data_IF_675621115033
#
_entry.id   IF_675621115033
#
_cell.length_a   1.000
_cell.length_b   1.000
_cell.length_c   1.000
_cell.angle_alpha   90.00
_cell.angle_beta   90.00
_cell.angle_gamma   90.00
#
_symmetry.space_group_name_H-M   'P 1'
#
loop_
_entity.id
_entity.type
_entity.pdbx_description
1 polymer ?
#
# COMPACT_ATOMS: atom_id res chain seq x y z
N UNK A 1 38.55 22.40 81.45
CA UNK A 1 37.78 21.72 80.14
C UNK A 1 36.58 22.34 79.94
N UNK A 2 36.32 23.51 78.94
CA UNK A 2 35.35 24.13 78.87
C UNK A 2 34.23 23.32 78.32
N UNK A 3 32.58 23.37 78.46
CA UNK A 3 31.84 22.97 77.88
C UNK A 3 31.27 23.78 76.17
N UNK A 4 32.57 24.60 75.93
CA UNK A 4 32.84 25.24 74.74
C UNK A 4 33.80 24.65 73.49
N UNK A 5 33.93 23.43 74.42
CA UNK A 5 34.94 22.91 73.19
C UNK A 5 34.13 21.47 72.92
N UNK A 6 33.13 21.19 73.70
CA UNK A 6 32.03 19.97 73.41
C UNK A 6 31.28 19.97 72.37
N UNK A 7 30.90 22.08 72.43
CA UNK A 7 29.93 22.30 71.16
C UNK A 7 30.30 22.61 69.91
N UNK A 8 31.77 23.35 70.04
CA UNK A 8 32.70 23.13 68.53
C UNK A 8 33.11 21.89 67.83
N UNK A 9 32.75 21.18 68.22
CA UNK A 9 33.35 19.69 68.30
C UNK A 9 32.24 18.82 67.79
N UNK A 10 31.01 19.29 68.07
CA UNK A 10 29.42 18.52 67.51
C UNK A 10 29.25 19.50 66.19
N UNK A 11 29.49 20.89 66.42
CA UNK A 11 29.22 21.30 65.36
C UNK A 11 30.13 21.32 64.02
N UNK A 12 31.22 20.82 64.35
CA UNK A 12 32.26 20.55 63.25
C UNK A 12 31.78 19.31 62.23
N UNK A 13 31.59 18.16 63.42
CA UNK A 13 30.67 17.07 62.72
C UNK A 13 29.33 17.09 62.16
N UNK A 14 28.22 17.62 62.43
CA UNK A 14 27.36 18.03 62.66
C UNK A 14 27.05 18.09 60.36
N UNK A 15 28.01 18.95 59.84
CA UNK A 15 27.63 19.02 58.41
C UNK A 15 28.21 17.36 57.78
N UNK A 16 29.17 16.20 58.48
CA UNK A 16 29.26 15.55 57.91
C UNK A 16 28.04 14.11 57.97
N UNK A 17 27.73 14.66 59.33
CA UNK A 17 26.67 13.61 59.15
C UNK A 17 25.28 13.82 58.37
N UNK A 18 24.82 15.44 58.18
CA UNK A 18 24.16 15.69 57.46
C UNK A 18 24.40 15.42 55.81
N UNK A 19 25.39 15.46 55.41
CA UNK A 19 26.15 14.89 53.82
C UNK A 19 26.08 13.40 54.16
N UNK A 20 26.41 13.02 54.80
CA UNK A 20 26.42 11.07 54.98
C UNK A 20 24.57 10.79 55.08
N UNK A 21 24.06 11.54 55.61
CA UNK A 21 22.39 10.93 55.65
C UNK A 21 21.69 11.41 54.39
N UNK A 22 22.32 12.66 53.67
CA UNK A 22 22.08 13.04 52.12
C UNK A 22 22.35 12.14 51.28
N UNK A 23 23.36 11.51 51.29
CA UNK A 23 24.46 10.68 50.51
C UNK A 23 23.55 9.33 50.00
N UNK A 24 23.06 8.69 51.55
CA UNK A 24 22.73 7.49 51.59
C UNK A 24 21.01 7.74 51.24
N UNK A 25 20.34 8.57 51.38
CA UNK A 25 19.05 8.88 50.31
C UNK A 25 19.16 9.37 48.90
N UNK A 26 20.28 9.63 48.69
CA UNK A 26 20.79 10.39 46.70
C UNK A 26 20.81 8.67 46.18
N UNK A 27 21.40 7.83 47.31
CA UNK A 27 22.29 6.01 46.56
C UNK A 27 20.84 5.53 47.16
N UNK A 28 19.95 5.64 47.79
CA UNK A 28 18.52 5.00 48.01
C UNK A 28 17.61 5.52 46.84
N UNK A 29 17.61 7.13 46.37
CA UNK A 29 17.22 7.19 45.10
C UNK A 29 17.19 6.40 43.27
N UNK A 30 18.09 6.56 43.52
CA UNK A 30 19.19 6.21 42.24
C UNK A 30 19.05 5.06 42.37
N UNK A 31 19.29 3.95 43.14
CA UNK A 31 18.62 2.54 43.60
C UNK A 31 17.38 1.82 43.38
N UNK A 32 16.72 2.69 43.78
CA UNK A 32 14.84 2.50 43.40
C UNK A 32 14.65 3.03 41.74
N UNK A 33 15.32 4.30 41.44
CA UNK A 33 15.18 4.50 40.20
C UNK A 33 15.98 3.33 39.11
N UNK A 34 16.92 2.75 39.29
CA UNK A 34 17.51 1.69 38.64
C UNK A 34 16.72 0.19 38.96
N UNK A 35 16.03 0.05 40.11
CA UNK A 35 15.33 -1.03 39.90
C UNK A 35 13.94 -0.93 39.41
N UNK A 36 13.14 0.10 39.69
CA UNK A 36 11.95 0.76 38.60
C UNK A 36 12.40 0.74 37.18
N UNK A 37 13.64 0.63 36.29
CA UNK A 37 13.69 0.77 35.08
C UNK A 37 14.07 -0.84 34.53
N UNK A 38 14.55 -1.79 35.77
CA UNK A 38 14.95 -2.89 35.23
C UNK A 38 13.11 -3.94 35.21
N UNK A 39 12.48 -3.26 36.45
CA UNK A 39 11.21 -3.91 36.82
C UNK A 39 10.73 -3.52 35.10
N UNK A 40 10.37 -1.79 34.81
CA UNK A 40 9.92 -2.03 33.68
C UNK A 40 10.43 -2.60 32.47
N UNK A 41 11.63 -2.34 32.36
CA UNK A 41 12.12 -3.71 31.29
C UNK A 41 11.46 -5.08 31.25
N UNK A 42 11.70 -5.43 32.52
CA UNK A 42 10.74 -7.07 32.86
C UNK A 42 9.66 -7.14 32.31
N UNK A 43 8.94 -5.93 32.56
CA UNK A 43 7.23 -5.79 32.03
C UNK A 43 7.05 -5.74 31.01
N UNK A 44 7.77 -4.82 30.18
CA UNK A 44 8.11 -4.82 28.54
C UNK A 44 8.40 -5.87 28.14
N UNK A 45 9.29 -7.04 28.31
CA UNK A 45 9.52 -8.08 27.85
C UNK A 45 8.66 -9.18 28.24
N UNK A 46 8.18 -9.10 29.22
CA UNK A 46 6.96 -10.19 29.47
C UNK A 46 5.97 -9.90 28.19
N UNK A 47 5.00 -8.81 28.33
CA UNK A 47 4.26 -8.01 27.65
C UNK A 47 4.08 -8.02 26.39
N UNK A 48 5.44 -7.96 26.00
CA UNK A 48 5.92 -7.84 24.70
C UNK A 48 5.75 -9.61 24.14
N UNK A 49 6.50 -10.59 24.96
CA UNK A 49 6.43 -12.28 24.94
C UNK A 49 4.85 -12.67 24.52
N UNK A 50 3.91 -12.22 25.61
CA UNK A 50 2.95 -12.54 25.68
C UNK A 50 1.90 -11.84 24.49
N UNK A 51 1.91 -10.49 23.98
CA UNK A 51 1.77 -10.44 23.12
C UNK A 51 2.09 -10.96 21.70
N UNK A 52 3.35 -11.40 21.59
CA UNK A 52 3.97 -12.51 20.46
C UNK A 52 2.76 -13.45 20.93
N UNK A 53 2.89 -13.97 21.46
CA UNK A 53 2.21 -15.38 21.60
C UNK A 53 0.89 -15.11 20.96
N UNK A 54 0.24 -13.88 21.63
CA UNK A 54 -1.77 -13.80 21.06
C UNK A 54 -1.71 -13.40 20.17
N UNK A 55 -0.60 -12.62 19.22
CA UNK A 55 -0.78 -12.60 17.91
C UNK A 55 -0.29 -13.60 16.89
N UNK A 56 0.58 -14.47 17.31
CA UNK A 56 0.81 -15.64 16.83
C UNK A 56 -0.48 -16.72 16.77
N UNK A 57 -0.75 -17.11 17.94
CA UNK A 57 -2.32 -17.20 17.99
C UNK A 57 -3.39 -16.95 17.07
N UNK A 58 -3.44 -15.64 16.74
CA UNK A 58 -4.31 -15.29 16.11
C UNK A 58 -3.76 -15.27 14.38
N UNK A 59 -2.79 -15.37 14.25
CA UNK A 59 -2.44 -16.16 12.68
C UNK A 59 -2.46 -16.94 12.70
N UNK A 60 -2.44 -18.23 13.64
CA UNK A 60 -2.30 -19.49 13.25
C UNK A 60 -4.28 -19.99 13.02
N UNK A 61 -4.93 -19.37 13.68
CA UNK A 61 -6.51 -19.55 14.10
C UNK A 61 -7.07 -19.04 12.62
N UNK A 62 -6.49 -17.63 12.30
CA UNK A 62 -6.88 -17.37 10.84
C UNK A 62 -6.73 -17.53 10.07
N UNK A 63 -5.59 -18.06 9.81
CA UNK A 63 -4.80 -19.24 8.56
C UNK A 63 -5.53 -20.47 8.73
N UNK A 64 -5.75 -21.50 9.55
CA UNK A 64 -6.55 -22.56 9.80
C UNK A 64 -7.64 -22.14 9.63
N UNK A 65 -8.65 -21.48 9.66
CA UNK A 65 -10.03 -21.28 8.79
C UNK A 65 -10.43 -20.89 7.60
N UNK A 66 -8.79 -20.02 7.21
CA UNK A 66 -9.01 -20.39 5.49
C UNK A 66 -8.37 -21.30 4.77
N UNK A 67 -8.14 -22.25 5.68
CA UNK A 67 -7.59 -23.18 4.52
C UNK A 67 -8.24 -24.29 5.39
N UNK A 68 -8.80 -24.95 6.07
CA UNK A 68 -9.66 -25.53 6.13
C UNK A 68 -11.37 -25.52 5.47
N UNK A 69 -12.10 -26.23 5.07
CA UNK A 69 -13.24 -26.62 4.01
C UNK A 69 -14.81 -25.99 5.29
N UNK A 70 -14.38 -24.93 5.36
CA UNK A 70 -15.31 -24.19 6.14
C UNK A 70 -16.81 -23.54 5.52
N UNK A 71 -17.68 -23.15 5.91
CA UNK A 71 -19.02 -22.51 5.46
C UNK A 71 -18.31 -20.68 5.40
N UNK A 72 -18.95 -19.88 4.89
CA UNK A 72 -18.73 -18.39 4.66
C UNK A 72 -18.82 -18.17 5.78
N UNK A 73 -19.06 -18.43 6.77
CA UNK A 73 -19.23 -17.52 8.46
C UNK A 73 -17.81 -17.81 8.83
N UNK A 74 -17.11 -19.42 8.64
CA UNK A 74 -16.00 -19.28 9.22
C UNK A 74 -14.75 -18.39 8.33
N UNK A 75 -15.12 -18.54 7.22
CA UNK A 75 -14.30 -17.87 6.36
C UNK A 75 -13.93 -16.35 6.43
N UNK A 76 -15.00 -16.02 6.98
CA UNK A 76 -14.73 -13.99 7.17
C UNK A 76 -14.88 -14.28 8.64
N UNK A 77 -15.06 -15.27 9.61
CA UNK A 77 -14.02 -15.11 10.61
C UNK A 77 -12.65 -14.99 10.22
N UNK A 78 -12.28 -15.82 10.08
CA UNK A 78 -10.50 -16.21 9.53
C UNK A 78 -10.18 -15.23 9.16
N UNK A 79 -10.79 -14.37 8.32
CA UNK A 79 -10.18 -13.02 7.71
C UNK A 79 -10.58 -11.86 8.98
N UNK A 80 -11.48 -11.89 9.42
CA UNK A 80 -11.48 -10.92 10.63
C UNK A 80 -10.45 -10.76 11.78
N UNK A 81 -10.16 -12.56 11.98
CA UNK A 81 -9.40 -12.55 13.49
C UNK A 81 -7.93 -12.62 12.51
N UNK A 82 -7.03 -12.63 11.46
CA UNK A 82 -6.12 -11.90 10.73
C UNK A 82 -5.81 -10.24 10.87
N UNK A 83 -7.28 -9.45 10.94
CA UNK A 83 -7.33 -8.11 10.42
C UNK A 83 -6.52 -7.01 11.74
N UNK A 84 -6.31 -7.83 13.32
CA UNK A 84 -5.61 -6.83 14.27
C UNK A 84 -4.39 -7.52 13.97
N UNK A 85 -3.49 -8.84 13.48
CA UNK A 85 -2.87 -8.82 12.99
C UNK A 85 -1.84 -8.17 12.09
N UNK A 86 -2.53 -7.37 10.77
CA UNK A 86 -2.27 -6.31 10.13
C UNK A 86 -2.04 -5.29 10.45
N UNK A 87 -3.19 -4.96 11.88
CA UNK A 87 -3.12 -3.74 12.40
C UNK A 87 -1.54 -3.15 13.30
N UNK A 88 -1.04 -4.52 13.84
CA UNK A 88 -0.05 -4.51 14.85
C UNK A 88 0.86 -3.32 14.49
N UNK A 89 1.23 -2.61 15.27
CA UNK A 89 1.83 -1.38 15.33
C UNK A 89 3.57 -1.96 15.28
N UNK A 90 3.67 -2.89 15.60
CA UNK A 90 5.36 -3.50 15.59
C UNK A 90 5.23 -4.38 14.79
N UNK A 91 4.61 -4.64 13.94
CA UNK A 91 4.65 -5.78 12.31
C UNK A 91 5.00 -7.00 12.59
N UNK A 92 5.02 -7.53 13.58
CA UNK A 92 5.79 -8.89 14.09
C UNK A 92 4.91 -9.81 13.01
N UNK A 93 3.98 -10.22 12.70
CA UNK A 93 3.61 -10.94 11.91
C UNK A 93 2.39 -10.66 10.72
N UNK A 94 2.79 -9.04 10.80
CA UNK A 94 1.54 -8.51 9.34
C UNK A 94 2.18 -8.84 8.41
N UNK A 95 2.77 -9.22 7.34
CA UNK A 95 3.30 -9.61 6.35
C UNK A 95 3.25 -11.12 6.45
N UNK A 96 2.94 -12.35 7.20
CA UNK A 96 2.65 -13.82 6.91
C UNK A 96 0.58 -13.36 7.40
N UNK A 97 0.50 -12.66 7.95
CA UNK A 97 -0.82 -12.54 7.79
C UNK A 97 -1.71 -11.75 6.40
N UNK A 98 -0.40 -11.10 5.61
CA UNK A 98 -0.81 -11.07 4.29
C UNK A 98 -0.74 -11.93 3.54
N UNK A 99 0.33 -12.41 3.41
CA UNK A 99 0.62 -14.07 2.42
C UNK A 99 -0.49 -14.96 2.93
N UNK A 100 -1.24 -14.96 3.65
CA UNK A 100 -2.10 -15.85 4.12
C UNK A 100 -3.60 -15.88 3.55
N UNK A 101 -3.76 -14.09 3.88
CA UNK A 101 -5.36 -13.57 2.88
C UNK A 101 -4.59 -13.42 1.19
N UNK A 102 -3.70 -13.08 1.01
CA UNK A 102 -3.21 -13.16 -0.31
C UNK A 102 -3.12 -14.89 -1.16
N UNK A 103 -2.86 -15.65 -0.86
CA UNK A 103 -2.86 -16.96 -1.10
C UNK A 103 -4.49 -17.35 -1.39
N UNK A 104 -4.76 -17.09 0.19
CA UNK A 104 -6.77 -17.24 -0.22
C UNK A 104 -7.22 -16.35 -1.30
N UNK A 105 -7.33 -15.08 -1.88
CA UNK A 105 -7.59 -13.86 -3.06
C UNK A 105 -7.22 -15.30 -4.01
N UNK A 106 -5.91 -15.39 -4.38
CA UNK A 106 -5.01 -15.70 -5.56
C UNK A 106 -5.36 -17.17 -5.87
N UNK A 107 -6.23 -17.99 -5.16
CA UNK A 107 -6.67 -19.31 -4.99
C UNK A 107 -8.14 -19.04 -5.60
N UNK A 108 -9.13 -18.16 -5.04
CA UNK A 108 -10.36 -18.03 -5.46
C UNK A 108 -10.87 -16.64 -6.11
N UNK A 109 -10.19 -16.01 -6.67
CA UNK A 109 -10.24 -14.82 -7.54
C UNK A 109 -11.65 -15.45 -8.22
N UNK A 110 -11.37 -16.16 -8.52
CA UNK A 110 -12.59 -16.77 -9.79
C UNK A 110 -13.63 -16.97 -9.54
N UNK A 111 -14.29 -17.09 -8.12
CA UNK A 111 -15.87 -16.51 -7.66
C UNK A 111 -16.00 -15.11 -7.19
N UNK A 112 -15.96 -14.12 -8.36
CA UNK A 112 -16.07 -13.05 -8.79
C UNK A 112 -17.41 -12.66 -8.23
N UNK A 113 -17.22 -11.55 -6.84
CA UNK A 113 -19.29 -11.62 -6.78
C UNK A 113 -18.62 -12.18 -4.84
N UNK A 114 -18.02 -12.66 -4.66
CA UNK A 114 -17.98 -13.71 -3.52
C UNK A 114 -17.81 -12.50 -1.86
N UNK A 115 -18.55 -12.43 -0.98
CA UNK A 115 -18.34 -11.28 -0.61
C UNK A 115 -16.56 -11.52 0.54
N UNK A 116 -16.63 -12.83 0.69
CA UNK A 116 -15.28 -13.28 0.87
C UNK A 116 -13.97 -12.89 0.81
N UNK A 117 -13.70 -12.81 -1.21
CA UNK A 117 -12.91 -12.21 -1.56
C UNK A 117 -12.78 -10.43 -1.20
N UNK A 118 -13.96 -9.99 -1.01
CA UNK A 118 -14.02 -8.49 -0.64
C UNK A 118 -13.80 -8.46 0.56
N UNK A 119 -13.57 -8.96 1.54
CA UNK A 119 -13.43 -9.50 2.74
C UNK A 119 -12.02 -9.04 3.04
N UNK A 120 -11.41 -10.03 2.12
CA UNK A 120 -10.10 -10.00 1.91
C UNK A 120 -9.30 -9.09 1.24
N UNK A 121 -9.84 -8.66 0.07
CA UNK A 121 -9.29 -6.98 -0.10
C UNK A 121 -9.27 -6.25 0.44
N UNK A 122 -10.12 -5.98 1.58
CA UNK A 122 -9.95 -5.02 2.28
C UNK A 122 -9.69 -5.23 3.48
N UNK A 123 -9.39 -6.34 3.92
CA UNK A 123 -7.97 -6.70 4.63
C UNK A 123 -6.83 -6.42 4.51
N UNK A 124 -6.56 -6.62 3.19
CA UNK A 124 -5.08 -6.29 2.28
C UNK A 124 -5.16 -5.26 2.56
N UNK A 125 -5.72 -4.12 1.78
CA UNK A 125 -5.88 -2.77 1.86
C UNK A 125 -5.76 -1.84 3.76
N UNK A 126 -6.22 -2.72 4.51
CA UNK A 126 -5.83 -2.28 5.96
C UNK A 126 -4.49 -2.66 6.36
N UNK A 127 -3.48 -3.42 6.00
CA UNK A 127 -2.18 -3.77 5.90
C UNK A 127 -1.57 -2.84 5.04
N UNK A 128 -1.68 -2.53 3.50
CA UNK A 128 -0.88 -1.44 3.31
C UNK A 128 -1.48 -0.59 3.75
N UNK A 129 -2.36 -0.07 4.51
CA UNK A 129 -2.28 1.42 4.94
C UNK A 129 -1.48 1.47 6.60
N UNK A 130 -1.10 0.20 6.88
CA UNK A 130 -0.30 -0.47 7.72
C UNK A 130 1.13 -0.04 7.14
N UNK A 131 1.78 -0.05 6.28
CA UNK A 131 2.98 0.34 5.40
C UNK A 131 3.40 -1.61 5.41
N UNK A 132 2.51 -2.48 5.29
CA UNK A 132 2.66 -3.82 5.21
C UNK A 132 2.10 -4.19 3.29
N UNK A 133 3.61 -5.46 2.71
CA UNK A 133 2.41 -5.98 2.03
C UNK A 133 3.21 -7.65 1.99
N UNK A 134 2.23 -8.21 1.29
CA UNK A 134 2.40 -9.43 1.32
C UNK A 134 3.73 -9.30 0.00
N UNK A 135 4.44 -10.99 0.51
CA UNK A 135 5.45 -11.63 -0.72
C UNK A 135 4.84 -12.29 -1.45
N UNK A 136 4.01 -12.60 -1.96
CA UNK A 136 3.06 -13.24 -3.06
C UNK A 136 3.08 -12.16 -4.31
N UNK A 137 3.41 -12.97 -5.81
CA UNK A 137 3.44 -12.76 -6.78
C UNK A 137 2.43 -13.16 -7.97
N UNK A 138 1.06 -13.39 -7.57
CA UNK A 138 0.27 -14.22 -7.84
C UNK A 138 -0.15 -13.56 -9.81
N UNK A 139 -0.51 -14.29 -10.20
CA UNK A 139 -1.39 -14.05 -11.45
C UNK A 139 -2.52 -14.65 -11.52
N UNK A 140 -3.68 -13.36 -11.83
CA UNK A 140 -4.98 -13.48 -12.16
C UNK A 140 -5.55 -13.42 -13.39
N UNK A 141 -6.24 -14.45 -13.92
CA UNK A 141 -7.02 -14.94 -14.96
C UNK A 141 -8.24 -14.80 -15.14
N UNK A 142 -9.28 -14.03 -16.38
CA UNK A 142 -10.00 -14.24 -16.95
C UNK A 142 -10.29 -14.41 -18.11
N UNK A 143 -11.52 -15.02 -18.39
CA UNK A 143 -12.07 -14.73 -20.05
C UNK A 143 -11.82 -13.48 -20.71
N UNK A 144 -11.93 -13.64 -21.61
CA UNK A 144 -11.63 -12.38 -22.51
C UNK A 144 -13.11 -11.85 -22.63
N UNK A 145 -14.28 -12.88 -22.54
CA UNK A 145 -15.67 -12.88 -23.08
C UNK A 145 -16.43 -12.76 -21.32
N UNK A 146 -15.46 -12.21 -20.55
CA UNK A 146 -16.34 -12.10 -18.89
C UNK A 146 -16.53 -10.79 -18.96
N UNK A 147 -17.44 -10.37 -19.34
CA UNK A 147 -17.65 -9.37 -18.80
C UNK A 147 -17.87 -8.61 -17.39
N UNK A 148 -17.25 -9.44 -16.45
CA UNK A 148 -17.19 -8.77 -15.08
C UNK A 148 -15.77 -7.78 -15.21
N UNK A 149 -16.53 -6.93 -14.40
CA UNK A 149 -14.97 -6.04 -13.59
C UNK A 149 -14.16 -6.68 -12.49
N UNK A 150 -12.88 -6.47 -13.01
CA UNK A 150 -11.87 -7.05 -12.05
C UNK A 150 -12.30 -6.63 -10.82
N UNK A 151 -12.00 -6.87 -9.34
CA UNK A 151 -12.12 -6.65 -8.01
C UNK A 151 -10.69 -6.97 -7.63
N UNK A 152 -10.02 -5.77 -7.91
CA UNK A 152 -8.42 -5.09 -7.67
C UNK A 152 -8.27 -5.89 -6.33
N UNK A 153 -6.95 -6.20 -5.60
CA UNK A 153 -6.38 -6.64 -4.76
C UNK A 153 -5.45 -6.04 -4.75
N UNK A 154 -5.38 -5.31 -3.54
CA UNK A 154 -4.20 -3.93 -3.21
C UNK A 154 -3.31 -4.65 -2.17
N UNK A 155 -1.75 -4.13 -2.13
CA UNK A 155 -0.85 -5.19 -1.46
C UNK A 155 0.29 -6.23 -1.68
N UNK A 156 0.04 -6.58 -2.58
CA UNK A 156 0.59 -7.92 -3.23
C UNK A 156 2.21 -6.90 -3.57
N UNK A 157 3.36 -8.15 -3.68
CA UNK A 157 4.30 -8.01 -4.50
C UNK A 157 4.62 -7.08 -5.58
N UNK A 158 4.11 -7.85 -6.97
CA UNK A 158 3.85 -7.60 -7.67
C UNK A 158 2.20 -8.37 -8.02
N UNK A 159 1.87 -8.31 -9.31
CA UNK A 159 0.50 -9.25 -10.01
C UNK A 159 0.89 -8.74 -11.64
N UNK A 160 0.09 -9.95 -12.00
CA UNK A 160 -0.10 -10.05 -13.01
C UNK A 160 -1.68 -10.41 -13.70
N UNK A 161 -2.13 -9.66 -13.92
CA UNK A 161 -3.57 -10.10 -14.25
C UNK A 161 -3.78 -9.83 -15.84
N UNK A 162 -4.02 -11.05 -16.44
CA UNK A 162 -4.58 -11.70 -17.61
C UNK A 162 -6.32 -11.83 -18.26
N UNK A 163 -6.73 -10.88 -18.98
CA UNK A 163 -8.02 -10.85 -19.51
C UNK A 163 -9.31 -9.86 -19.18
N UNK A 164 -10.35 -9.78 -19.09
CA UNK A 164 -11.26 -9.34 -18.34
C UNK A 164 -11.23 -7.80 -18.63
N UNK A 165 -12.01 -6.88 -17.81
CA UNK A 165 -12.01 -5.39 -17.59
C UNK A 165 -11.91 -5.08 -16.11
N UNK A 166 -11.15 -3.50 -16.28
CA UNK A 166 -11.22 -2.63 -15.07
C UNK A 166 -11.70 -1.82 -15.61
N UNK A 167 -12.91 -0.86 -15.24
CA UNK A 167 -13.56 0.77 -14.72
C UNK A 167 -12.78 1.10 -13.79
N UNK A 168 -12.70 2.65 -14.22
CA UNK A 168 -12.18 3.71 -13.49
C UNK A 168 -11.94 3.15 -11.70
N UNK A 169 -13.17 3.42 -10.99
CA UNK A 169 -13.11 3.18 -9.71
C UNK A 169 -12.14 1.46 -9.37
N UNK A 170 -12.41 1.26 -10.02
CA UNK A 170 -11.09 -0.82 -9.71
C UNK A 170 -10.32 -0.60 -9.80
N UNK A 171 -9.37 0.01 -10.57
CA UNK A 171 -8.29 0.06 -11.29
C UNK A 171 -7.95 1.33 -10.29
N UNK A 172 -8.28 2.29 -9.80
CA UNK A 172 -8.02 3.04 -8.63
C UNK A 172 -7.41 2.99 -7.73
N UNK A 173 -7.83 1.40 -7.15
CA UNK A 173 -7.40 0.65 -6.16
C UNK A 173 -6.14 0.24 -5.93
N UNK A 174 -5.45 0.13 -7.16
CA UNK A 174 -4.47 -0.56 -7.12
C UNK A 174 -3.15 -0.05 -8.21
N UNK A 175 -3.99 1.27 -8.68
CA UNK A 175 -2.52 2.07 -9.99
C UNK A 175 -1.74 2.45 -9.06
N UNK A 176 -1.37 2.69 -7.80
CA UNK A 176 -0.18 2.75 -7.16
C UNK A 176 0.74 1.77 -6.54
N UNK A 177 0.18 0.62 -7.06
CA UNK A 177 0.80 -0.61 -6.34
C UNK A 177 1.93 -0.79 -7.57
N UNK A 178 3.27 -0.96 -7.08
CA UNK A 178 4.39 -1.43 -7.75
C UNK A 178 4.30 -3.34 -8.43
N UNK A 179 4.80 -3.07 -9.52
CA UNK A 179 5.19 -4.04 -10.63
C UNK A 179 3.88 -4.62 -10.93
N UNK A 180 2.84 -4.05 -11.81
CA UNK A 180 1.59 -4.55 -12.25
C UNK A 180 1.86 -5.11 -14.20
N UNK A 181 1.55 -6.13 -13.75
CA UNK A 181 1.70 -6.33 -15.45
C UNK A 181 0.10 -6.71 -15.80
N UNK A 182 -0.21 -5.90 -16.98
CA UNK A 182 -1.62 -6.33 -17.74
C UNK A 182 -1.33 -6.92 -19.22
N UNK A 183 -1.88 -8.17 -19.25
CA UNK A 183 -2.03 -8.47 -20.49
C UNK A 183 -3.48 -8.62 -20.99
N UNK A 184 -3.52 -8.04 -22.19
CA UNK A 184 -5.19 -8.30 -22.82
C UNK A 184 -6.22 -7.98 -21.96
N UNK A 185 -5.96 -7.04 -21.16
CA UNK A 185 -7.46 -6.34 -20.53
C UNK A 185 -7.72 -5.26 -20.98
N UNK A 186 -8.74 -5.68 -20.90
CA UNK A 186 -9.81 -3.86 -20.87
C UNK A 186 -10.01 -2.71 -20.08
N UNK A 187 -9.58 -1.68 -20.24
CA UNK A 187 -9.29 -0.22 -18.94
C UNK A 187 -10.96 0.50 -19.85
N UNK A 188 -11.80 0.89 -18.95
CA UNK A 188 -12.86 1.87 -19.42
C UNK A 188 -12.82 2.47 -18.25
N UNK A 189 -12.67 3.95 -18.96
CA UNK A 189 -13.05 5.34 -17.84
C UNK A 189 -11.72 5.44 -17.08
N UNK A 190 -10.73 4.96 -16.76
CA UNK A 190 -9.42 4.76 -16.05
C UNK A 190 -9.01 6.11 -16.28
N UNK A 191 -8.60 6.69 -15.09
CA UNK A 191 -8.18 8.34 -14.74
C UNK A 191 -6.43 8.18 -14.01
N UNK A 192 -5.81 8.55 -15.09
CA UNK A 192 -4.59 8.69 -14.20
C UNK A 192 -3.63 7.42 -14.43
N UNK A 193 -3.62 6.72 -15.29
CA UNK A 193 -3.18 5.01 -15.66
C UNK A 193 -1.44 5.70 -15.26
N UNK A 194 -0.70 4.92 -14.97
CA UNK A 194 0.33 5.10 -14.24
C UNK A 194 1.84 3.66 -15.65
N UNK A 195 2.82 4.13 -15.22
CA UNK A 195 3.49 3.17 -15.97
C UNK A 195 3.74 2.10 -14.87
N UNK A 196 3.07 1.05 -15.80
CA UNK A 196 2.96 -0.26 -15.47
C UNK A 196 3.26 -0.92 -16.99
N UNK A 197 3.08 -2.37 -16.58
CA UNK A 197 3.63 -2.90 -17.86
C UNK A 197 2.17 -3.60 -18.57
N UNK A 198 1.78 -2.91 -19.91
CA UNK A 198 0.95 -3.20 -20.67
C UNK A 198 0.70 -4.23 -22.00
N UNK A 199 0.06 -5.33 -22.29
CA UNK A 199 0.70 -5.98 -23.47
C UNK A 199 -1.06 -6.39 -23.85
N UNK A 200 -1.29 -6.16 -25.26
CA UNK A 200 -2.31 -6.07 -25.90
C UNK A 200 -3.83 -5.77 -25.16
N UNK A 201 -3.24 -4.21 -24.33
CA UNK A 201 -4.51 -4.30 -23.64
C UNK A 201 -5.19 -3.34 -24.70
N UNK A 202 -6.37 -2.85 -23.73
CA UNK A 202 -7.68 -1.93 -24.84
C UNK A 202 -8.16 -1.37 -23.57
N UNK A 203 -7.54 0.49 -23.91
CA UNK A 203 -8.01 1.48 -23.21
C UNK A 203 -9.01 2.31 -24.07
N UNK A 204 -10.14 2.75 -23.29
CA UNK A 204 -11.12 3.39 -23.82
C UNK A 204 -11.55 4.11 -23.00
N UNK A 205 -11.69 5.53 -23.04
CA UNK A 205 -11.97 7.05 -22.69
C UNK A 205 -11.16 6.87 -21.28
N UNK A 206 -10.04 6.63 -21.19
CA UNK A 206 -9.20 6.62 -20.18
C UNK A 206 -8.16 7.62 -20.24
N UNK A 207 -7.71 8.69 -19.20
CA UNK A 207 -6.69 9.06 -18.98
C UNK A 207 -5.09 9.20 -18.26
N UNK A 208 -3.86 9.09 -19.13
CA UNK A 208 -2.57 8.46 -18.80
C UNK A 208 -1.74 9.63 -17.82
N UNK A 209 -1.25 9.60 -16.90
CA UNK A 209 -0.61 10.27 -15.95
C UNK A 209 1.29 10.01 -16.73
N UNK A 210 1.42 8.44 -16.76
CA UNK A 210 2.73 8.41 -16.74
C UNK A 210 2.90 7.09 -17.90
N UNK A 211 3.89 7.08 -19.29
CA UNK A 211 3.13 5.85 -20.33
C UNK A 211 4.45 5.43 -20.82
N UNK A 212 4.85 4.16 -20.82
CA UNK A 212 6.40 4.07 -21.49
C UNK A 212 5.60 4.14 -22.95
N UNK A 213 6.58 4.39 -23.93
CA UNK A 213 6.44 5.04 -25.45
C UNK A 213 6.65 3.06 -25.97
N UNK A 214 7.54 2.53 -25.71
CA UNK A 214 7.38 0.89 -25.97
C UNK A 214 6.12 0.03 -26.14
N UNK A 215 4.99 0.30 -25.17
CA UNK A 215 3.81 0.49 -24.93
C UNK A 215 2.72 0.97 -26.24
N UNK A 216 2.95 1.66 -26.90
CA UNK A 216 2.13 2.41 -27.74
C UNK A 216 1.86 1.20 -29.30
N UNK A 217 2.71 0.59 -29.38
CA UNK A 217 2.94 -0.37 -30.58
C UNK A 217 1.73 -1.60 -30.09
N UNK A 218 2.08 -2.18 -28.96
CA UNK A 218 1.82 -2.74 -28.02
C UNK A 218 -0.28 -3.30 -27.75
N UNK A 219 -0.41 -1.96 -27.65
CA UNK A 219 -1.58 -1.60 -27.04
C UNK A 219 -2.94 -0.89 -28.18
N UNK A 220 -4.05 -0.71 -27.34
CA UNK A 220 -4.84 0.01 -28.34
C UNK A 220 -5.76 0.64 -27.50
N UNK A 221 -5.78 1.85 -28.18
CA UNK A 221 -6.32 3.41 -27.29
C UNK A 221 -7.46 3.73 -28.34
N UNK A 222 -8.53 4.19 -27.45
CA UNK A 222 -9.94 4.74 -28.54
C UNK A 222 -10.10 5.77 -27.40
N UNK A 223 -10.45 6.90 -28.18
CA UNK A 223 -11.20 8.20 -27.38
C UNK A 223 -10.42 8.47 -25.99
N UNK A 224 -9.00 8.03 -25.75
CA UNK A 224 -8.52 8.77 -24.38
C UNK A 224 -7.52 9.99 -24.23
N UNK A 225 -7.35 10.10 -23.17
CA UNK A 225 -7.08 11.77 -23.14
C UNK A 225 -5.54 11.77 -22.43
N UNK A 226 -4.04 12.17 -23.35
CA UNK A 226 -3.13 12.06 -22.72
C UNK A 226 -2.97 13.14 -22.23
N UNK A 227 -3.45 14.53 -22.20
CA UNK A 227 -3.20 15.65 -21.53
C UNK A 227 -2.13 15.80 -20.19
N UNK A 228 -1.12 16.43 -20.48
CA UNK A 228 -0.16 16.57 -19.65
C UNK A 228 0.51 14.90 -19.12
N UNK A 229 0.61 13.87 -20.21
CA UNK A 229 1.07 12.43 -20.02
C UNK A 229 2.73 12.80 -19.80
N UNK A 230 3.20 12.10 -18.82
CA UNK A 230 4.75 11.91 -19.27
C UNK A 230 5.06 10.73 -19.82
N UNK A 231 5.76 10.94 -21.39
CA UNK A 231 6.09 9.71 -21.45
C UNK A 231 7.32 9.41 -21.73
N UNK A 232 7.73 8.02 -21.31
CA UNK A 232 9.15 7.82 -20.75
C UNK A 232 9.83 7.29 -21.99
N UNK A 233 10.63 7.38 -22.68
CA UNK A 233 11.53 6.33 -23.40
C UNK A 233 11.62 5.28 -23.21
N UNK A 234 11.29 4.53 -24.08
CA UNK A 234 11.45 2.86 -24.09
C UNK A 234 13.06 2.49 -24.18
N UNK A 235 13.32 1.29 -24.77
CA UNK A 235 14.51 0.60 -25.10
C UNK A 235 14.48 0.49 -26.96
N UNK A 236 13.08 0.28 -27.09
CA UNK A 236 12.82 0.16 -28.19
C UNK A 236 11.88 0.64 -29.08
N UNK A 237 11.05 1.60 -28.31
CA UNK A 237 9.67 2.04 -28.95
C UNK A 237 10.13 3.50 -29.84
N UNK A 238 9.03 3.56 -30.82
CA UNK A 238 9.29 4.53 -31.59
C UNK A 238 7.91 4.97 -31.81
N UNK A 239 7.13 5.93 -31.59
CA UNK A 239 5.86 6.42 -31.12
C UNK A 239 5.37 6.54 -32.70
N UNK A 240 6.33 6.71 -33.64
CA UNK A 240 5.93 6.84 -35.13
C UNK A 240 5.42 5.57 -35.49
N UNK A 241 5.93 4.66 -35.29
CA UNK A 241 4.71 3.11 -34.85
C UNK A 241 3.29 3.09 -34.45
N UNK A 242 2.89 3.58 -33.51
CA UNK A 242 1.43 4.22 -33.21
C UNK A 242 0.65 4.87 -34.15
N UNK A 243 0.56 4.32 -35.15
CA UNK A 243 -0.21 5.20 -36.61
C UNK A 243 -1.59 5.24 -36.53
N UNK A 244 -2.13 4.32 -35.46
CA UNK A 244 -3.87 4.75 -35.70
C UNK A 244 -4.25 5.96 -34.48
N UNK A 245 -3.27 6.10 -33.45
CA UNK A 245 -3.38 7.17 -32.44
C UNK A 245 -4.63 8.10 -32.55
N UNK A 246 -4.42 8.97 -33.99
CA UNK A 246 -5.26 10.29 -33.80
C UNK A 246 -6.72 9.65 -34.45
N UNK A 247 -6.80 8.84 -35.57
CA UNK A 247 -8.07 8.63 -36.03
C UNK A 247 -8.91 7.90 -35.12
N UNK A 248 -8.27 7.27 -33.95
CA UNK A 248 -9.13 6.51 -32.95
C UNK A 248 -9.99 7.51 -31.51
N UNK A 249 -9.35 9.05 -32.42
CA UNK A 249 -10.16 10.08 -31.59
C UNK A 249 -9.32 10.41 -30.09
N UNK A 250 -8.00 9.65 -30.21
CA UNK A 250 -7.20 10.10 -28.79
C UNK A 250 -6.92 11.27 -28.84
N UNK A 251 -6.49 12.14 -27.74
CA UNK A 251 -6.32 13.42 -27.75
C UNK A 251 -5.82 14.42 -26.74
N UNK A 252 -5.39 15.92 -26.83
CA UNK A 252 -4.52 16.05 -25.54
C UNK A 252 -5.49 17.69 -25.73
N UNK A 253 -5.25 18.09 -24.33
CA UNK A 253 -5.59 19.84 -24.40
C UNK A 253 -4.36 20.61 -24.92
N UNK A 254 -4.60 21.58 -25.60
CA UNK A 254 -3.18 22.57 -26.37
C UNK A 254 -2.67 23.28 -24.98
N UNK A 255 -3.42 23.32 -23.75
CA UNK A 255 -2.96 24.06 -22.56
C UNK A 255 -1.77 23.29 -21.84
N UNK A 256 -2.10 21.84 -21.89
CA UNK A 256 -1.18 20.94 -21.25
C UNK A 256 -1.13 19.50 -21.98
N UNK A 257 -0.12 19.63 -23.01
CA UNK A 257 0.39 18.43 -23.89
C UNK A 257 1.17 17.71 -23.24
N UNK A 258 1.54 16.44 -24.28
CA UNK A 258 2.36 15.54 -23.37
C UNK A 258 3.32 15.53 -23.45
N UNK A 259 4.43 15.26 -22.26
CA UNK A 259 5.94 15.29 -22.25
C UNK A 259 6.76 14.65 -22.41
N UNK A 260 7.32 14.68 -23.17
CA UNK A 260 8.48 13.51 -23.90
C UNK A 260 10.02 14.57 -23.87
N UNK A 261 11.35 13.96 -23.59
CA UNK A 261 12.23 14.17 -23.83
C UNK A 261 12.98 15.08 -25.15
N UNK A 262 13.44 15.90 -24.97
CA UNK A 262 13.19 16.47 -27.10
C UNK A 262 11.95 17.04 -27.48
N UNK A 263 11.84 17.32 -28.34
CA UNK A 263 10.84 18.55 -29.39
C UNK A 263 9.81 17.54 -30.08
N UNK A 264 9.11 17.69 -29.93
CA UNK A 264 7.63 16.34 -30.04
C UNK A 264 6.56 17.22 -30.57
N UNK A 265 5.88 17.10 -31.79
CA UNK A 265 4.57 17.38 -32.46
C UNK A 265 3.78 16.57 -32.32
N UNK A 266 3.11 16.87 -31.32
CA UNK A 266 1.92 15.95 -30.93
C UNK A 266 0.78 16.33 -31.42
N UNK A 267 0.45 17.20 -32.23
CA UNK A 267 -0.80 16.86 -33.50
C UNK A 267 -0.51 16.34 -34.32
N UNK A 268 0.45 15.37 -34.57
CA UNK A 268 0.83 14.60 -35.93
C UNK A 268 0.03 13.45 -35.80
N UNK A 269 0.20 12.81 -33.56
CA UNK A 269 -0.25 11.83 -33.42
C UNK A 269 -1.78 12.05 -32.92
N UNK A 270 -1.77 13.12 -32.14
CA UNK A 270 -2.99 12.59 -31.47
C UNK A 270 -3.90 14.36 -31.65
N UNK A 271 -5.27 14.07 -31.66
CA UNK A 271 -6.03 15.28 -31.92
C UNK A 271 -5.79 16.13 -30.45
N UNK A 272 -5.41 17.53 -31.44
CA UNK A 272 -5.56 18.82 -30.20
C UNK A 272 -6.53 19.19 -29.93
N UNK A 273 -6.99 19.66 -29.14
CA UNK A 273 -8.58 20.36 -28.10
C UNK A 273 -8.05 21.72 -27.43
N UNK A 274 -8.96 22.43 -27.67
CA UNK A 274 -9.13 23.33 -26.57
C UNK A 274 -10.40 23.13 -25.72
N UNK A 275 -9.28 23.38 -24.80
CA UNK A 275 -10.42 23.38 -23.00
C UNK A 275 -12.02 24.39 -23.55
N UNK A 276 -12.99 24.26 -23.75
CA UNK A 276 -14.43 24.83 -23.74
C UNK A 276 -14.16 25.84 -22.47
N UNK A 277 -13.32 27.21 -22.29
CA UNK A 277 -13.92 28.17 -21.32
C UNK A 277 -15.16 28.08 -21.33
N UNK A 278 -16.01 27.10 -20.15
CA UNK A 278 -16.93 27.80 -19.55
C UNK A 278 -16.69 29.22 -19.11
N UNK A 279 -17.31 29.96 -19.70
CA UNK A 279 -17.58 31.68 -19.32
C UNK A 279 -18.85 31.26 -18.24
N UNK A 280 -18.12 31.68 -17.03
CA UNK A 280 -18.86 31.94 -15.67
C UNK A 280 -19.18 33.15 -16.08
N UNK A 281 -20.55 33.38 -17.25
CA UNK A 281 -21.56 34.24 -17.54
C UNK A 281 -22.70 33.84 -17.55
N UNK A 282 -23.01 33.15 -15.94
CA UNK A 282 -24.50 33.77 -15.73
C UNK A 282 -24.42 34.12 -14.37
N UNK A 283 -24.45 35.84 -14.27
CA UNK A 283 -24.84 36.40 -13.07
C UNK A 283 -26.53 35.92 -12.12
#
# INVERSE_FOLDING_TARGET
MNALEKQQAAQAFAPFFLGAAGFVTFCGAVWRGKLNSEQIKQQIRQNNSNDDANYAKLLQEGAKMLTEKGDRAHLLAGIATLEPVLSDPQRRFSQQAMDVIGDYIATNHAKAGDRIIMAGIRAMGIGVKAGVRSTLNPGFKKNETDAKDWLAAPGFASQRIEGGRFRGKFYETIRNEPHLRFDNVRFEYCRKIGDHTFTSCNFVSCSFATFDEDHFALNKFDTCDFSGCIITSGAFGDITQATDLKDRGNYFFDDDPPVKEGIVDWSVFLNAKSRRKHSQEEL
#
